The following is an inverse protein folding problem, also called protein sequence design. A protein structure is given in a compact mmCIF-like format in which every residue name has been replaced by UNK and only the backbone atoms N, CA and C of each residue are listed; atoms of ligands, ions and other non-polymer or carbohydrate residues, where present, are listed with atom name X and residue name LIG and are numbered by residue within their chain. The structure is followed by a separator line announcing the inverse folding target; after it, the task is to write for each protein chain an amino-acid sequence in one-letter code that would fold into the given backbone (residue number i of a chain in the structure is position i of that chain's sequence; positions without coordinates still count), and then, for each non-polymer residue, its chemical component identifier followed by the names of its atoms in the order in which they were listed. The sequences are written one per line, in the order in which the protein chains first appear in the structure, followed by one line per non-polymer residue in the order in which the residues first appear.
data_IF_972838838866
#
_entry.id   IF_972838838866
#
_cell.length_a   1.000
_cell.length_b   1.000
_cell.length_c   1.000
_cell.angle_alpha   90.00
_cell.angle_beta   90.00
_cell.angle_gamma   90.00
#
_symmetry.space_group_name_H-M   'P 1'
#
loop_
_entity.id
_entity.type
_entity.pdbx_description
1 polymer ?
#
# COMPACT_ATOMS: atom_id res chain seq x y z
N UNK A 1 31.71 45.24 -12.46
CA UNK A 1 31.63 44.85 -11.45
C UNK A 1 31.45 46.06 -10.47
N UNK A 2 31.51 46.64 -10.33
CA UNK A 2 31.58 48.28 -9.67
C UNK A 2 29.70 47.99 -9.48
N UNK A 3 28.90 48.05 -10.57
CA UNK A 3 27.41 47.84 -9.81
C UNK A 3 27.00 46.28 -9.47
N UNK A 4 27.93 45.41 -9.28
CA UNK A 4 27.49 43.86 -8.70
C UNK A 4 27.96 44.21 -7.08
N UNK A 5 29.05 44.84 -6.83
CA UNK A 5 29.57 45.30 -5.42
C UNK A 5 28.55 46.28 -4.84
N UNK A 6 28.15 47.43 -5.36
CA UNK A 6 27.41 48.29 -5.00
C UNK A 6 25.78 47.87 -4.83
N UNK A 7 25.43 47.03 -5.54
CA UNK A 7 24.40 46.24 -5.69
C UNK A 7 24.54 45.26 -4.03
N UNK A 8 25.23 44.69 -4.09
CA UNK A 8 25.93 43.49 -2.95
C UNK A 8 25.64 44.48 -1.17
N UNK A 9 26.59 45.59 -1.52
CA UNK A 9 26.45 46.44 -0.50
C UNK A 9 25.25 46.99 -0.24
N UNK A 10 24.80 47.55 -0.87
CA UNK A 10 23.19 47.95 -0.93
C UNK A 10 22.12 46.83 -0.15
N UNK A 11 22.25 45.99 -0.78
CA UNK A 11 21.33 44.32 -0.28
C UNK A 11 21.75 44.02 1.27
N UNK A 12 22.71 44.22 1.34
CA UNK A 12 23.95 43.75 2.81
C UNK A 12 23.17 44.66 3.54
N UNK A 13 23.31 46.21 3.09
CA UNK A 13 23.08 46.95 4.27
C UNK A 13 21.40 47.49 4.52
N UNK A 14 20.40 47.28 3.83
CA UNK A 14 19.02 46.86 3.97
C UNK A 14 19.02 45.72 4.59
N UNK A 15 19.26 44.59 4.04
CA UNK A 15 19.45 43.30 5.07
C UNK A 15 20.18 43.61 6.71
N UNK A 16 20.93 43.99 6.79
CA UNK A 16 21.71 44.12 8.14
C UNK A 16 20.40 45.58 8.91
N UNK A 17 20.07 46.54 8.71
CA UNK A 17 19.21 47.44 8.85
C UNK A 17 18.04 47.04 9.34
N UNK A 18 16.99 46.23 8.41
CA UNK A 18 16.02 45.36 8.59
C UNK A 18 16.00 44.71 9.48
N UNK A 19 17.13 43.44 9.73
CA UNK A 19 17.75 42.77 10.82
C UNK A 19 17.40 43.34 12.26
N UNK A 20 18.36 44.03 12.19
CA UNK A 20 18.70 45.19 13.77
C UNK A 20 17.04 45.54 14.30
N UNK A 21 16.48 46.31 13.27
CA UNK A 21 15.04 46.76 13.03
C UNK A 21 14.11 45.71 14.06
N UNK A 22 13.98 44.67 12.99
CA UNK A 22 13.41 43.36 13.66
C UNK A 22 13.33 43.46 15.18
N UNK A 23 14.77 43.18 14.97
CA UNK A 23 14.94 42.54 16.66
C UNK A 23 14.98 43.82 17.93
N UNK A 24 15.23 45.12 17.36
CA UNK A 24 14.87 46.20 18.10
C UNK A 24 13.45 46.68 18.67
N UNK A 25 12.33 46.12 17.75
CA UNK A 25 11.16 46.37 17.88
C UNK A 25 10.39 45.00 18.25
N UNK A 26 11.08 44.11 18.44
CA UNK A 26 10.42 43.03 19.42
C UNK A 26 9.96 42.45 20.61
N UNK A 27 8.54 43.10 20.26
CA UNK A 27 8.18 42.97 21.85
C UNK A 27 7.63 41.78 22.39
N UNK A 28 7.63 41.49 23.24
CA UNK A 28 7.03 39.96 24.42
C UNK A 28 5.62 39.78 23.68
N UNK A 29 4.88 40.51 23.25
CA UNK A 29 3.74 39.77 22.04
C UNK A 29 4.21 39.14 20.79
N UNK A 30 4.78 40.09 20.25
CA UNK A 30 5.12 39.48 18.92
C UNK A 30 6.30 38.20 18.76
N UNK A 31 6.89 38.03 20.11
CA UNK A 31 7.78 37.14 20.17
C UNK A 31 6.69 35.65 20.57
N UNK A 32 5.93 35.62 21.76
CA UNK A 32 4.83 34.98 21.93
C UNK A 32 4.28 34.15 20.38
N UNK A 33 3.91 35.63 19.58
CA UNK A 33 3.07 34.84 18.41
C UNK A 33 3.92 34.18 17.65
N UNK A 34 5.19 34.28 16.94
CA UNK A 34 6.29 33.51 16.42
C UNK A 34 6.00 32.30 16.98
N UNK A 35 6.53 32.24 18.63
CA UNK A 35 6.72 30.90 18.96
C UNK A 35 5.38 30.11 18.97
N UNK A 36 4.07 30.66 18.84
CA UNK A 36 2.41 30.05 18.20
C UNK A 36 2.64 29.78 16.87
N UNK A 37 3.15 30.23 16.01
CA UNK A 37 3.23 30.20 14.46
C UNK A 37 4.17 28.92 14.08
N UNK A 38 5.51 29.37 14.67
CA UNK A 38 6.67 28.50 15.00
C UNK A 38 6.42 26.96 15.11
N UNK A 39 5.81 27.05 16.71
CA UNK A 39 5.58 25.64 17.25
C UNK A 39 4.30 24.80 17.05
N UNK A 40 3.66 25.97 16.52
CA UNK A 40 2.43 25.25 16.36
C UNK A 40 2.68 24.87 14.74
N UNK A 41 3.16 24.66 13.48
CA UNK A 41 3.66 24.33 12.53
C UNK A 41 4.38 23.01 12.85
N UNK A 42 5.17 23.10 13.70
CA UNK A 42 6.38 22.11 14.24
C UNK A 42 5.19 20.87 14.59
N UNK A 43 4.38 21.21 14.99
CA UNK A 43 3.58 20.27 15.51
C UNK A 43 2.31 19.81 14.55
N UNK A 44 2.41 20.59 13.71
CA UNK A 44 0.82 19.65 12.35
C UNK A 44 2.04 19.22 11.56
N UNK A 45 3.17 19.46 11.18
CA UNK A 45 4.28 19.22 10.45
C UNK A 45 3.99 17.64 10.07
N UNK A 46 4.27 16.47 11.42
CA UNK A 46 4.33 15.24 11.13
C UNK A 46 3.07 14.86 10.89
N UNK A 47 1.84 15.13 11.43
CA UNK A 47 0.26 15.00 10.48
C UNK A 47 0.20 15.02 9.14
N UNK A 48 0.65 16.39 8.74
CA UNK A 48 0.48 16.68 7.29
C UNK A 48 1.47 15.90 6.33
N UNK A 49 2.15 15.45 7.08
CA UNK A 49 3.39 14.49 6.04
C UNK A 49 2.63 13.14 6.19
N UNK A 50 2.39 12.26 7.35
CA UNK A 50 1.43 11.35 7.48
C UNK A 50 0.33 11.12 6.49
N UNK A 51 -0.84 12.24 6.17
CA UNK A 51 -1.61 12.21 5.05
C UNK A 51 -1.24 12.22 4.11
N UNK A 52 -0.12 13.16 3.57
CA UNK A 52 0.03 12.61 2.59
C UNK A 52 1.12 11.63 1.86
N UNK A 53 1.84 11.11 2.68
CA UNK A 53 2.46 9.72 2.92
C UNK A 53 1.25 8.64 2.11
N UNK A 54 0.18 8.57 3.14
CA UNK A 54 -1.09 7.91 2.91
C UNK A 54 -1.52 7.91 1.69
N UNK A 55 -2.08 8.80 1.21
CA UNK A 55 -2.41 9.37 -0.04
C UNK A 55 -1.66 8.87 -1.20
N UNK A 56 0.04 8.96 -0.90
CA UNK A 56 0.58 8.61 -2.27
C UNK A 56 0.42 7.02 -1.92
N UNK A 57 0.62 6.71 -0.36
CA UNK A 57 0.45 4.95 -0.64
C UNK A 57 -0.32 4.67 -1.68
N UNK A 58 -1.61 5.16 -1.42
CA UNK A 58 -2.60 4.21 -1.69
C UNK A 58 -2.81 4.68 -3.41
N UNK A 59 -2.13 5.67 -3.77
CA UNK A 59 -1.91 5.80 -5.35
C UNK A 59 -1.39 4.92 -5.92
N UNK A 60 -0.08 4.62 -5.54
CA UNK A 60 0.76 3.68 -5.82
C UNK A 60 0.34 2.09 -5.55
N UNK A 61 -0.53 1.64 -4.61
CA UNK A 61 -0.92 0.81 -4.21
C UNK A 61 -2.27 0.36 -5.84
N UNK A 62 -2.90 1.23 -6.30
CA UNK A 62 -4.29 1.01 -6.77
C UNK A 62 -3.23 1.18 -8.50
N UNK A 63 -2.08 1.72 -8.93
CA UNK A 63 -1.22 1.83 -9.81
C UNK A 63 -0.74 0.09 -9.93
N UNK A 64 0.12 0.28 -9.29
CA UNK A 64 0.21 -1.50 -8.87
C UNK A 64 -0.71 -2.87 -9.37
N UNK A 65 -1.88 -2.47 -8.84
CA UNK A 65 -3.10 -3.52 -9.10
C UNK A 65 -3.63 -3.01 -10.29
N UNK A 66 -3.70 -1.90 -11.16
CA UNK A 66 -4.00 -1.83 -12.42
C UNK A 66 -3.18 -2.81 -13.16
N UNK A 67 -1.59 -2.49 -12.99
CA UNK A 67 -0.54 -2.91 -13.82
C UNK A 67 -0.88 -4.38 -13.81
N UNK A 68 -0.87 -4.80 -12.18
CA UNK A 68 -1.09 -6.65 -12.26
C UNK A 68 -2.33 -6.82 -13.12
N UNK A 69 -3.45 -5.78 -12.75
CA UNK A 69 -4.86 -6.80 -13.82
C UNK A 69 -4.49 -6.47 -15.27
N UNK A 70 -3.65 -5.68 -15.43
CA UNK A 70 -3.63 -5.53 -17.28
C UNK A 70 -2.65 -6.35 -17.12
N UNK A 71 -1.04 -7.16 -16.31
CA UNK A 71 -0.60 -7.76 -16.49
C UNK A 71 -1.52 -9.52 -16.42
N UNK A 72 -2.13 -10.16 -15.67
CA UNK A 72 -3.02 -11.22 -15.44
C UNK A 72 -3.87 -10.75 -16.40
N UNK A 73 -4.89 -9.85 -16.90
CA UNK A 73 -5.19 -10.19 -18.38
C UNK A 73 -4.84 -10.22 -19.79
N UNK A 74 -2.99 -9.86 -19.82
CA UNK A 74 -2.47 -10.14 -20.95
C UNK A 74 -2.08 -11.52 -20.44
N UNK A 75 -2.08 -12.65 -19.84
CA UNK A 75 -1.66 -13.83 -19.60
C UNK A 75 -1.96 -14.58 -20.45
N UNK A 76 -1.47 -15.11 -21.73
CA UNK A 76 -2.16 -15.67 -22.49
C UNK A 76 -2.46 -16.88 -22.16
N UNK A 77 -2.95 -18.13 -22.83
CA UNK A 77 -3.69 -19.29 -22.02
C UNK A 77 -2.27 -20.21 -22.29
N UNK A 78 -1.17 -19.83 -23.03
CA UNK A 78 -0.05 -20.65 -23.61
C UNK A 78 0.93 -20.62 -22.50
N UNK A 79 0.49 -19.59 -21.62
CA UNK A 79 1.53 -19.58 -20.23
C UNK A 79 1.16 -19.98 -19.39
N UNK A 80 -0.09 -20.54 -19.03
CA UNK A 80 -0.40 -21.67 -18.44
C UNK A 80 -0.19 -23.16 -18.40
N UNK A 81 -0.52 -23.61 -19.46
CA UNK A 81 0.26 -24.51 -20.13
C UNK A 81 1.67 -25.24 -19.69
N UNK A 82 2.21 -25.34 -18.25
CA UNK A 82 2.99 -26.29 -17.50
C UNK A 82 3.19 -25.80 -16.20
N UNK A 83 2.92 -24.57 -15.54
CA UNK A 83 3.12 -23.77 -14.64
C UNK A 83 1.87 -24.62 -12.97
N UNK A 84 0.92 -25.07 -13.39
CA UNK A 84 0.47 -25.41 -12.23
C UNK A 84 0.99 -26.64 -11.33
N UNK A 85 2.21 -26.46 -10.56
CA UNK A 85 2.39 -27.28 -9.64
C UNK A 85 1.62 -26.88 -8.46
N UNK A 86 0.70 -27.13 -7.86
CA UNK A 86 0.00 -26.84 -6.61
C UNK A 86 1.21 -27.21 -5.45
N UNK A 87 1.58 -26.11 -5.09
CA UNK A 87 2.69 -26.76 -3.69
C UNK A 87 2.00 -27.63 -3.04
N UNK A 88 2.28 -28.85 -2.68
CA UNK A 88 2.44 -29.79 -1.94
C UNK A 88 2.68 -29.68 -0.19
N UNK A 89 1.51 -30.30 0.60
CA UNK A 89 1.46 -29.98 1.98
C UNK A 89 2.80 -30.19 2.52
N UNK A 90 3.54 -28.95 2.57
CA UNK A 90 4.67 -29.26 3.70
C UNK A 90 5.23 -27.91 4.18
N UNK A 91 4.61 -28.06 5.13
CA UNK A 91 4.41 -27.12 6.51
C UNK A 91 4.01 -27.85 7.61
N UNK A 92 4.06 -29.11 7.72
CA UNK A 92 3.66 -29.51 8.99
C UNK A 92 5.66 -30.51 9.76
N UNK A 93 5.97 -29.92 9.79
CA UNK A 93 7.41 -29.84 10.68
C UNK A 93 7.98 -29.13 10.66
N UNK A 94 7.64 -28.01 11.57
CA UNK A 94 8.41 -27.61 12.74
C UNK A 94 7.65 -26.71 13.53
N UNK A 95 7.53 -27.29 14.77
CA UNK A 95 6.66 -26.58 16.56
C UNK A 95 7.86 -26.23 17.26
N UNK A 96 9.27 -26.81 16.50
CA UNK A 96 10.62 -26.42 17.38
C UNK A 96 12.02 -25.96 16.67
N UNK A 97 11.72 -24.87 16.14
CA UNK A 97 12.77 -24.07 15.65
C UNK A 97 12.91 -22.64 15.24
N UNK A 98 12.72 -21.48 15.76
CA UNK A 98 13.74 -20.21 15.60
C UNK A 98 11.88 -19.86 16.02
N UNK A 99 12.09 -19.16 17.75
CA UNK A 99 11.62 -18.17 18.11
C UNK A 99 12.46 -16.84 17.82
N UNK A 100 11.48 -16.56 16.73
CA UNK A 100 11.60 -14.95 16.04
C UNK A 100 10.59 -14.18 16.84
N UNK A 101 11.21 -13.23 17.23
CA UNK A 101 10.98 -12.11 17.86
C UNK A 101 10.45 -11.02 17.09
N UNK A 102 9.61 -11.19 16.35
CA UNK A 102 8.78 -10.62 15.51
C UNK A 102 7.28 -10.40 15.90
N UNK A 103 6.89 -9.06 15.60
CA UNK A 103 5.06 -8.59 16.00
C UNK A 103 4.52 -9.70 15.14
N UNK A 104 3.69 -10.40 15.97
CA UNK A 104 2.74 -11.46 15.78
C UNK A 104 1.34 -11.19 14.99
N UNK A 105 1.64 -9.65 14.60
CA UNK A 105 0.03 -9.14 13.94
C UNK A 105 -0.09 -9.72 12.43
N UNK A 106 0.69 -9.78 11.82
CA UNK A 106 1.18 -9.92 10.27
C UNK A 106 0.92 -11.38 9.97
N UNK A 107 0.91 -12.72 11.34
CA UNK A 107 1.05 -14.21 10.79
C UNK A 107 -0.91 -14.40 10.78
N UNK A 108 -1.04 -13.68 12.06
CA UNK A 108 -2.91 -13.59 11.66
C UNK A 108 -4.09 -13.44 10.60
N UNK A 109 -3.35 -12.02 9.61
CA UNK A 109 -3.49 -11.62 8.90
C UNK A 109 -3.40 -12.61 7.28
N UNK A 110 -2.35 -12.81 7.32
CA UNK A 110 -2.27 -13.62 6.62
C UNK A 110 -2.54 -15.07 6.55
N UNK A 111 -2.73 -15.61 7.52
CA UNK A 111 -3.57 -16.72 8.01
C UNK A 111 -5.06 -16.70 7.04
N UNK A 112 -5.51 -15.76 7.76
CA UNK A 112 -7.49 -15.33 7.41
C UNK A 112 -7.07 -15.45 5.74
N UNK A 113 -6.52 -14.65 4.96
CA UNK A 113 -6.31 -14.41 3.88
C UNK A 113 -6.35 -15.70 2.99
N UNK A 114 -5.51 -16.53 3.71
CA UNK A 114 -5.46 -17.74 3.08
C UNK A 114 -6.45 -18.78 3.03
N UNK A 115 -6.94 -18.88 4.25
CA UNK A 115 -7.98 -19.78 4.60
C UNK A 115 -9.66 -18.98 3.41
N UNK A 116 -9.80 -17.81 3.20
CA UNK A 116 -10.06 -17.13 2.74
C UNK A 116 -10.20 -17.57 1.44
N UNK A 117 -9.33 -17.98 0.59
CA UNK A 117 -8.68 -18.11 -0.64
C UNK A 117 -8.93 -19.06 -0.87
N UNK A 118 -8.65 -20.63 0.17
CA UNK A 118 -9.02 -22.17 0.08
C UNK A 118 -10.19 -22.14 0.11
N UNK A 119 -11.18 -21.27 0.75
CA UNK A 119 -12.77 -21.39 0.73
C UNK A 119 -13.58 -21.03 -0.72
N UNK A 120 -13.09 -20.32 -1.23
CA UNK A 120 -13.05 -19.92 -2.51
C UNK A 120 -12.71 -20.56 -3.76
N UNK A 121 -11.66 -21.36 -3.80
CA UNK A 121 -11.27 -22.38 -5.03
C UNK A 121 -12.09 -23.57 -4.33
N UNK A 122 -12.48 -24.29 -2.74
CA UNK A 122 -13.03 -25.54 -2.64
C UNK A 122 -14.78 -25.08 -3.28
N UNK A 123 -15.07 -24.12 -3.01
CA UNK A 123 -16.55 -23.89 -3.61
C UNK A 123 -16.48 -23.36 -5.11
N UNK A 124 -15.44 -23.26 -5.68
CA UNK A 124 -16.02 -23.56 -7.53
C UNK A 124 -15.01 -24.82 -7.66
N UNK A 125 -14.27 -25.58 -7.38
CA UNK A 125 -14.43 -27.24 -7.46
C UNK A 125 -15.72 -27.77 -7.23
N UNK A 126 -16.61 -27.22 -6.08
CA UNK A 126 -17.54 -28.20 -5.89
C UNK A 126 -18.59 -27.83 -6.66
N UNK A 127 -18.60 -26.39 -7.83
CA UNK A 127 -19.84 -26.01 -8.09
C UNK A 127 -19.43 -26.88 -9.80
N UNK A 128 -17.67 -26.72 -9.52
CA UNK A 128 -17.56 -27.43 -11.25
C UNK A 128 -17.92 -28.93 -11.39
N UNK A 129 -18.08 -29.35 -9.93
CA UNK A 129 -18.20 -31.08 -9.77
C UNK A 129 -19.75 -31.21 -9.90
N UNK A 130 -20.42 -30.20 -9.18
CA UNK A 130 -22.06 -30.27 -9.81
C UNK A 130 -22.34 -30.05 -10.67
N UNK A 131 -22.07 -29.34 -11.60
CA UNK A 131 -21.83 -29.48 -13.15
C UNK A 131 -21.81 -30.08 -13.96
N UNK A 132 -20.90 -31.57 -13.33
CA UNK A 132 -20.11 -32.55 -13.87
C UNK A 132 -21.12 -33.72 -14.19
N UNK A 133 -21.76 -33.51 -12.58
CA UNK A 133 -22.55 -34.70 -12.05
C UNK A 133 -23.98 -34.77 -13.44
N UNK A 134 -24.47 -33.24 -12.57
CA UNK A 134 -25.74 -32.64 -13.69
C UNK A 134 -25.83 -33.40 -15.44
N UNK A 135 -24.47 -32.75 -16.12
CA UNK A 135 -24.11 -33.49 -17.22
C UNK A 135 -23.90 -34.90 -17.68
N UNK A 136 -23.62 -35.43 -16.62
CA UNK A 136 -23.25 -36.93 -16.47
C UNK A 136 -24.83 -37.75 -16.17
N UNK A 137 -25.55 -37.44 -15.54
CA UNK A 137 -27.01 -37.77 -15.08
C UNK A 137 -28.13 -37.64 -16.09
N UNK A 138 -27.50 -36.45 -17.04
CA UNK A 138 -28.42 -35.65 -18.01
C UNK A 138 -27.90 -36.89 -19.32
N UNK A 139 -26.75 -37.31 -19.34
CA UNK A 139 -26.27 -38.64 -20.30
C UNK A 139 -26.86 -39.89 -20.20
N UNK A 140 -27.55 -39.83 -18.89
CA UNK A 140 -27.84 -41.02 -18.36
C UNK A 140 -29.39 -41.44 -19.12
N UNK A 141 -30.40 -40.49 -18.48
CA UNK A 141 -31.32 -40.07 -18.12
C UNK A 141 -31.98 -40.45 -20.02
N UNK A 142 -31.21 -39.79 -21.16
CA UNK A 142 -30.66 -40.31 -22.60
C UNK A 142 -30.86 -41.69 -22.38
N UNK A 143 -30.37 -42.59 -21.88
CA UNK A 143 -30.99 -44.00 -22.27
C UNK A 143 -31.79 -44.62 -20.86
N UNK A 144 -33.17 -43.82 -20.15
CA UNK A 144 -34.00 -44.26 -19.74
C UNK A 144 -35.27 -44.09 -20.33
N UNK A 145 -35.56 -43.58 -21.78
CA UNK A 145 -36.42 -43.64 -22.77
C UNK A 145 -36.80 -44.73 -22.66
N UNK A 146 -37.74 -45.52 -22.06
CA UNK A 146 -37.69 -47.23 -22.69
C UNK A 146 -39.21 -46.67 -23.45
N UNK A 147 -39.48 -48.24 -24.07
CA UNK A 147 -40.73 -48.45 -24.85
C UNK A 147 -41.56 -48.29 -24.02
#
# INVERSE_FOLDING_TARGET
MDNLANLASTVGDRFVTNLKGSFTDLTLEKFIRIVIVAGGYLLLRPYLLKLGGRAQMRAHEEEAARADAVAKAKISPNELRGRVQIPDDTDDEDERAAEASGPEWGKKARRRQREMIRKLLDAEEQRLRESQEELEDKDIEEFLVKE
#
